data_IF_980073509733
#
_entry.id   IF_980073509733
#
_cell.length_a   1.000
_cell.length_b   1.000
_cell.length_c   1.000
_cell.angle_alpha   90.00
_cell.angle_beta   90.00
_cell.angle_gamma   90.00
#
_symmetry.space_group_name_H-M   'P 1'
#
loop_
_entity.id
_entity.type
_entity.pdbx_description
1 polymer ?
#
# COMPACT_ATOMS: atom_id res chain seq x y z
N UNK A 1 -1.95 19.03 -60.29
CA UNK A 1 -1.79 18.76 -59.63
C UNK A 1 -2.08 18.25 -58.29
N UNK A 2 -2.26 18.20 -58.12
CA UNK A 2 -2.13 18.18 -56.71
C UNK A 2 -1.55 18.22 -55.85
N UNK A 3 -1.28 18.03 -55.30
CA UNK A 3 -1.21 17.42 -54.65
C UNK A 3 -1.34 17.66 -53.42
N UNK A 4 -1.43 17.21 -52.60
CA UNK A 4 -1.56 17.00 -51.47
C UNK A 4 -1.23 16.97 -50.46
N UNK A 5 -1.10 16.80 -49.67
CA UNK A 5 -1.16 17.14 -49.00
C UNK A 5 -1.24 17.05 -47.92
N UNK A 6 -0.96 17.02 -47.17
CA UNK A 6 -1.50 16.58 -46.23
C UNK A 6 -0.79 16.45 -45.12
N UNK A 7 -1.26 16.05 -44.28
CA UNK A 7 -0.89 16.69 -43.34
C UNK A 7 -0.48 16.07 -42.41
N UNK A 8 0.13 15.35 -41.64
CA UNK A 8 0.22 15.10 -41.01
C UNK A 8 -0.39 15.64 -40.13
N UNK A 9 -0.31 15.16 -39.23
CA UNK A 9 -0.46 14.92 -38.31
C UNK A 9 -0.11 14.55 -37.55
N UNK A 10 -0.20 14.89 -36.44
CA UNK A 10 0.11 15.37 -35.47
C UNK A 10 -0.11 14.13 -34.78
N UNK A 11 0.60 13.46 -34.03
CA UNK A 11 0.64 12.81 -32.91
C UNK A 11 0.68 13.41 -32.00
N UNK A 12 -0.02 13.58 -31.98
CA UNK A 12 -0.15 13.61 -30.21
C UNK A 12 0.59 12.95 -29.07
N UNK A 13 1.11 12.84 -29.36
CA UNK A 13 1.17 11.77 -28.62
C UNK A 13 1.64 12.05 -26.94
N UNK A 14 0.93 12.07 -26.23
CA UNK A 14 0.97 12.39 -25.16
C UNK A 14 1.42 11.92 -24.19
N UNK A 15 2.51 11.75 -24.07
CA UNK A 15 3.04 11.65 -22.85
C UNK A 15 2.82 11.57 -21.77
N UNK A 16 2.19 11.32 -21.11
CA UNK A 16 1.91 11.30 -20.00
C UNK A 16 3.30 11.27 -19.00
N UNK A 17 3.57 11.49 -18.72
CA UNK A 17 4.44 11.33 -18.75
C UNK A 17 4.02 11.72 -16.99
N UNK A 18 4.20 11.18 -16.50
CA UNK A 18 4.05 10.50 -15.81
C UNK A 18 4.59 11.08 -14.77
N UNK A 19 4.31 11.06 -13.89
CA UNK A 19 5.01 12.05 -12.74
C UNK A 19 4.97 10.87 -12.08
N UNK A 20 6.10 10.54 -12.07
CA UNK A 20 6.60 9.86 -11.03
C UNK A 20 6.31 10.39 -9.89
N UNK A 21 5.47 10.43 -9.57
CA UNK A 21 5.53 10.60 -8.27
C UNK A 21 4.65 10.09 -7.41
N UNK A 22 3.61 10.52 -6.98
CA UNK A 22 2.73 10.12 -6.43
C UNK A 22 1.63 9.01 -7.04
N UNK A 23 1.92 7.82 -5.94
CA UNK A 23 0.94 6.68 -6.53
C UNK A 23 -0.67 6.66 -5.58
N UNK A 24 -1.35 6.60 -6.25
CA UNK A 24 -2.66 6.81 -5.30
C UNK A 24 -3.10 5.18 -4.43
N UNK A 25 -2.73 5.33 -3.30
CA UNK A 25 -3.01 4.19 -2.14
C UNK A 25 -4.36 4.10 -2.10
N UNK A 26 -5.42 4.81 -1.79
CA UNK A 26 -6.98 5.22 -1.24
C UNK A 26 -7.58 6.22 -2.33
N UNK A 27 -8.64 5.30 -3.12
CA UNK A 27 -9.18 6.80 -3.82
C UNK A 27 -10.06 7.49 -3.12
N UNK A 28 -10.54 8.22 -3.29
CA UNK A 28 -11.56 8.99 -2.90
C UNK A 28 -13.32 8.43 -2.52
N UNK A 29 -13.46 7.78 -3.41
CA UNK A 29 -14.53 6.52 -3.07
C UNK A 29 -14.50 5.42 -2.07
N UNK A 30 -13.21 5.04 -2.14
CA UNK A 30 -12.76 4.36 -1.25
C UNK A 30 -12.52 4.75 0.39
N UNK A 31 -12.21 5.72 0.14
CA UNK A 31 -12.33 6.64 1.69
C UNK A 31 -13.84 6.97 1.94
N UNK A 32 -14.81 6.56 0.91
CA UNK A 32 -15.99 6.96 2.01
C UNK A 32 -16.92 5.70 2.23
N UNK A 33 -16.20 4.80 1.81
CA UNK A 33 -16.60 3.47 2.38
C UNK A 33 -17.17 2.55 3.42
N UNK A 34 -18.44 2.50 3.96
CA UNK A 34 -18.68 2.12 5.61
C UNK A 34 -17.56 1.54 6.28
N UNK A 35 -17.21 1.71 7.81
CA UNK A 35 -16.48 1.22 8.44
C UNK A 35 -16.68 -0.22 8.84
N UNK A 36 -15.59 -0.91 8.80
CA UNK A 36 -15.63 -2.14 8.47
C UNK A 36 -16.57 -2.98 9.93
N UNK A 37 -16.90 -3.72 9.55
CA UNK A 37 -17.66 -4.38 10.54
C UNK A 37 -17.55 -5.55 11.93
N UNK A 38 -18.01 -5.47 12.80
CA UNK A 38 -17.47 -6.23 13.50
C UNK A 38 -15.86 -5.71 14.34
N UNK A 39 -15.62 -6.37 15.53
CA UNK A 39 -14.53 -5.91 16.26
C UNK A 39 -13.03 -6.41 15.26
N UNK A 40 -12.28 -5.20 15.32
CA UNK A 40 -10.77 -5.10 14.79
C UNK A 40 -10.03 -5.97 15.57
N UNK A 41 -10.18 -7.08 15.43
CA UNK A 41 -9.55 -7.60 16.40
C UNK A 41 -7.93 -7.26 16.23
N UNK A 42 -7.53 -6.52 17.08
CA UNK A 42 -6.20 -6.86 16.25
C UNK A 42 -5.01 -7.22 17.40
N UNK A 43 -5.29 -8.02 18.37
CA UNK A 43 -4.33 -8.87 18.84
C UNK A 43 -4.49 -9.83 19.20
N UNK A 44 -3.18 -10.54 18.91
CA UNK A 44 -3.35 -11.73 18.78
C UNK A 44 -2.19 -12.11 20.30
N UNK A 45 -2.79 -12.67 20.92
CA UNK A 45 -1.73 -12.47 22.11
C UNK A 45 -1.08 -13.83 22.12
N UNK A 46 -0.47 -14.17 22.14
CA UNK A 46 0.27 -15.08 21.90
C UNK A 46 1.45 -15.63 21.24
N UNK A 47 2.75 -16.24 21.28
CA UNK A 47 3.56 -15.87 20.93
C UNK A 47 4.06 -16.34 19.31
N UNK A 48 3.89 -15.60 18.85
CA UNK A 48 4.49 -15.64 17.36
C UNK A 48 5.51 -15.76 17.31
N UNK A 49 5.88 -16.78 16.80
CA UNK A 49 7.14 -16.99 16.25
C UNK A 49 7.21 -16.56 14.45
N UNK A 50 6.17 -16.08 13.94
CA UNK A 50 6.26 -15.52 12.60
C UNK A 50 6.95 -14.78 12.40
N UNK A 51 6.95 -13.71 11.09
CA UNK A 51 7.63 -12.44 11.28
C UNK A 51 6.90 -11.55 11.78
N UNK A 52 7.80 -10.49 11.95
CA UNK A 52 7.44 -9.08 12.53
C UNK A 52 7.11 -7.79 11.62
N UNK A 53 6.19 -7.29 11.96
CA UNK A 53 6.30 -6.64 10.56
C UNK A 53 6.27 -4.91 11.75
N UNK A 54 6.93 -4.25 11.10
CA UNK A 54 6.93 -3.07 12.04
C UNK A 54 6.52 -1.84 11.18
N UNK A 55 5.73 -0.74 11.67
CA UNK A 55 5.65 0.41 11.00
C UNK A 55 6.54 1.50 11.12
N UNK A 56 7.36 1.76 9.89
CA UNK A 56 8.10 2.86 10.69
C UNK A 56 7.84 4.24 10.03
N UNK A 57 7.11 4.30 8.94
CA UNK A 57 6.62 5.63 8.51
C UNK A 57 5.22 5.64 7.75
N UNK A 58 4.35 6.36 8.38
CA UNK A 58 4.29 7.44 9.34
C UNK A 58 4.18 7.18 10.19
N UNK A 59 4.67 8.10 11.39
CA UNK A 59 4.99 7.96 12.72
C UNK A 59 3.90 8.92 13.15
N UNK A 60 3.14 9.78 12.88
CA UNK A 60 2.37 10.58 13.03
C UNK A 60 1.94 11.10 11.89
N UNK A 61 0.45 11.67 12.06
CA UNK A 61 0.01 12.44 10.78
C UNK A 61 0.26 13.26 10.31
N UNK A 62 0.42 12.88 8.81
CA UNK A 62 1.06 13.29 7.68
C UNK A 62 0.25 13.65 6.64
N UNK A 63 0.62 14.55 5.23
CA UNK A 63 0.08 15.50 4.64
C UNK A 63 0.46 14.31 3.59
N UNK A 64 -0.68 14.15 2.39
CA UNK A 64 -0.42 13.48 1.14
C UNK A 64 0.29 13.96 -0.15
N UNK A 65 0.88 13.66 -0.75
CA UNK A 65 1.55 12.61 -0.30
C UNK A 65 2.26 11.92 0.66
N UNK A 66 2.08 10.89 1.64
CA UNK A 66 3.35 10.87 2.60
C UNK A 66 3.86 9.31 2.33
N UNK A 67 4.91 9.03 2.70
CA UNK A 67 5.99 7.51 2.95
C UNK A 67 5.33 6.82 4.20
N UNK A 68 4.83 5.54 3.14
CA UNK A 68 4.67 4.64 3.57
C UNK A 68 5.60 3.68 3.51
N UNK A 69 6.34 3.09 5.18
CA UNK A 69 7.21 2.37 5.49
C UNK A 69 7.12 0.98 6.33
N UNK A 70 7.42 0.32 6.02
CA UNK A 70 7.25 -1.09 7.06
C UNK A 70 8.37 -1.75 6.69
N UNK A 71 8.64 -2.35 8.31
CA UNK A 71 10.02 -3.28 8.02
C UNK A 71 9.06 -4.98 8.56
N UNK A 72 10.11 -5.80 7.67
CA UNK A 72 9.70 -7.21 8.19
C UNK A 72 10.91 -7.72 8.88
N UNK A 73 10.94 -8.50 10.21
CA UNK A 73 11.58 -9.34 10.72
C UNK A 73 11.43 -10.65 10.99
N UNK A 74 12.52 -11.36 10.37
CA UNK A 74 12.26 -12.80 10.55
C UNK A 74 13.09 -13.45 11.53
N UNK A 75 13.05 -14.07 11.77
CA UNK A 75 13.14 -14.88 13.38
C UNK A 75 13.76 -16.55 12.42
N UNK A 76 15.22 -17.08 13.02
CA UNK A 76 15.53 -18.66 12.78
C UNK A 76 15.81 -19.03 11.22
N UNK A 77 16.34 -17.68 10.77
CA UNK A 77 17.33 -17.81 9.65
C UNK A 77 16.24 -18.08 8.30
N UNK A 78 14.57 -17.17 8.51
CA UNK A 78 13.56 -17.78 7.82
C UNK A 78 13.64 -15.90 6.71
N UNK A 79 12.78 -16.05 5.68
CA UNK A 79 13.06 -15.29 4.51
C UNK A 79 11.39 -14.84 4.64
N UNK A 80 11.68 -13.54 4.30
CA UNK A 80 9.86 -13.20 4.05
C UNK A 80 9.79 -13.76 2.51
N UNK A 81 8.44 -14.29 2.67
CA UNK A 81 7.77 -14.68 1.27
C UNK A 81 6.92 -13.15 1.05
N UNK A 82 7.66 -12.99 0.07
CA UNK A 82 7.47 -12.09 -0.83
C UNK A 82 5.75 -12.02 -1.51
N UNK A 83 5.56 -13.26 -2.20
CA UNK A 83 4.42 -13.55 -2.67
C UNK A 83 3.10 -13.32 -1.52
N UNK A 84 3.50 -13.66 -0.30
CA UNK A 84 2.50 -13.72 0.46
C UNK A 84 2.03 -12.42 1.15
N UNK A 85 2.97 -11.18 0.90
CA UNK A 85 1.79 -10.20 1.32
C UNK A 85 0.89 -10.07 0.85
N UNK A 86 -0.23 -9.00 2.38
CA UNK A 86 -1.24 -9.01 1.38
C UNK A 86 -1.73 -7.61 2.06
N UNK A 87 -1.87 -6.42 2.03
CA UNK A 87 -2.22 -5.17 2.58
C UNK A 87 -3.67 -4.86 2.06
N UNK A 88 -4.47 -4.80 3.34
CA UNK A 88 -5.68 -4.35 3.57
C UNK A 88 -6.33 -3.05 3.39
N UNK A 89 -6.77 -2.13 3.00
CA UNK A 89 -7.47 -1.11 3.88
C UNK A 89 -9.04 -1.70 4.18
N UNK A 90 -9.43 -1.59 5.95
CA UNK A 90 -10.20 -2.41 6.08
C UNK A 90 -11.63 -1.38 6.31
N UNK A 91 -12.41 -1.94 5.39
CA UNK A 91 -13.63 -1.31 4.92
C UNK A 91 -15.04 -2.13 5.06
N UNK A 92 -15.73 -1.92 4.51
CA UNK A 92 -17.35 -3.05 4.22
C UNK A 92 -17.73 -2.34 2.70
N UNK A 93 -16.92 -2.95 1.66
CA UNK A 93 -16.10 -4.46 1.93
C UNK A 93 -14.77 -4.05 2.35
N UNK A 94 -13.90 -4.85 2.22
CA UNK A 94 -12.18 -3.94 3.04
C UNK A 94 -11.71 -4.61 1.39
N UNK A 95 -10.78 -3.01 1.11
CA UNK A 95 -10.18 -2.84 -0.08
C UNK A 95 -8.54 -3.73 -0.54
N UNK A 96 -8.61 -4.39 -0.79
CA UNK A 96 -7.60 -5.33 -1.26
C UNK A 96 -5.96 -4.07 -1.88
N UNK A 97 -5.42 -3.47 -1.11
CA UNK A 97 -4.20 -2.66 -1.61
C UNK A 97 -2.82 -3.01 -1.73
N UNK A 98 -3.11 -4.64 -2.11
CA UNK A 98 -1.94 -5.23 -2.38
C UNK A 98 -1.12 -5.27 -3.58
N UNK A 99 -2.04 -4.88 -4.75
CA UNK A 99 -1.53 -4.70 -5.79
C UNK A 99 -0.95 -3.12 -6.21
N UNK A 100 -1.34 -1.89 -5.65
CA UNK A 100 -0.84 -0.64 -5.48
C UNK A 100 0.36 -1.01 -4.84
N UNK A 101 0.84 -1.69 -3.97
CA UNK A 101 1.82 -1.60 -2.60
C UNK A 101 2.89 -2.73 -3.36
N UNK A 102 2.23 -3.67 -4.32
CA UNK A 102 3.38 -4.53 -5.03
C UNK A 102 4.39 -3.76 -5.27
N UNK A 103 5.23 -2.54 -6.37
CA UNK A 103 5.87 -2.73 -6.76
C UNK A 103 7.17 -2.08 -5.56
N UNK A 104 6.93 -1.95 -4.42
CA UNK A 104 7.43 -1.35 -3.36
C UNK A 104 7.28 -2.31 -2.36
N UNK A 105 7.36 -3.49 -2.70
CA UNK A 105 7.56 -4.74 -1.47
C UNK A 105 8.92 -5.34 -1.80
N UNK A 106 9.45 -5.40 -0.89
CA UNK A 106 10.75 -5.74 -0.77
C UNK A 106 11.15 -6.86 0.39
N UNK A 107 11.92 -8.03 0.08
CA UNK A 107 12.39 -8.54 1.30
C UNK A 107 12.63 -7.88 2.72
N UNK A 108 12.85 -7.17 2.83
CA UNK A 108 13.19 -6.20 4.31
C UNK A 108 11.78 -5.49 4.66
N UNK A 109 10.77 -5.25 3.99
CA UNK A 109 9.86 -4.16 4.14
C UNK A 109 8.93 -3.99 2.65
N UNK A 110 8.17 -2.93 3.46
CA UNK A 110 7.46 -2.28 1.99
C UNK A 110 8.18 -0.81 2.22
N UNK A 111 8.40 -0.02 1.52
CA UNK A 111 8.61 1.78 1.05
C UNK A 111 8.16 2.24 -0.17
N UNK A 112 6.82 2.29 -0.15
CA UNK A 112 6.15 3.32 -1.09
C UNK A 112 6.70 5.12 -0.45
N UNK A 113 7.29 5.50 -1.06
CA UNK A 113 7.76 6.88 -0.77
C UNK A 113 6.04 8.41 -1.05
N UNK A 114 5.61 7.63 -2.03
CA UNK A 114 4.84 8.93 -2.35
C UNK A 114 3.61 8.30 -2.40
N UNK A 115 2.61 7.71 -1.12
CA UNK A 115 1.34 7.17 -1.52
C UNK A 115 0.20 8.38 -1.27
N UNK A 116 -0.61 8.51 -1.96
CA UNK A 116 -1.50 9.44 -2.18
C UNK A 116 -2.86 8.77 -1.26
N UNK A 117 -3.25 9.81 -0.92
CA UNK A 117 -4.93 9.71 0.33
C UNK A 117 -5.22 10.59 0.50
N UNK A 118 -6.42 11.00 0.32
CA UNK A 118 -7.15 12.19 1.04
C UNK A 118 -7.54 12.03 2.16
N UNK A 119 -7.10 13.31 2.89
CA UNK A 119 -7.69 13.57 4.11
C UNK A 119 -8.29 12.52 5.22
N UNK A 120 -7.72 12.04 6.06
CA UNK A 120 -8.53 11.05 6.94
C UNK A 120 -8.36 10.16 7.75
N UNK A 121 -8.47 9.57 8.43
CA UNK A 121 -7.74 8.00 9.24
C UNK A 121 -8.44 7.02 7.85
N UNK A 122 -7.54 5.99 8.36
CA UNK A 122 -7.17 4.76 7.22
C UNK A 122 -6.75 3.69 8.10
N UNK A 123 -7.75 2.53 7.76
CA UNK A 123 -7.32 1.12 9.09
C UNK A 123 -6.18 0.50 8.11
N UNK A 124 -5.04 0.20 8.64
CA UNK A 124 -4.88 -0.87 7.28
C UNK A 124 -4.08 -1.91 8.15
N UNK A 125 -4.21 -3.02 7.31
CA UNK A 125 -3.88 -4.48 7.84
C UNK A 125 -2.98 -5.06 7.14
N UNK A 126 -1.72 -5.21 6.97
CA UNK A 126 -0.90 -6.54 6.59
C UNK A 126 -0.35 -7.53 6.96
N UNK A 127 -0.41 -8.08 5.86
CA UNK A 127 -0.19 -10.28 6.61
C UNK A 127 0.87 -10.61 5.86
N UNK A 128 1.66 -10.98 6.57
CA UNK A 128 3.19 -11.57 5.60
C UNK A 128 3.40 -13.07 5.93
N UNK A 129 3.94 -13.96 5.10
CA UNK A 129 4.25 -15.31 6.07
C UNK A 129 5.84 -15.51 5.58
N UNK A 130 6.56 -16.12 6.21
CA UNK A 130 8.08 -16.05 6.35
C UNK A 130 8.36 -17.51 5.23
N UNK A 131 9.66 -18.05 4.75
CA UNK A 131 9.79 -18.81 4.24
C UNK A 131 9.18 -20.23 4.73
N UNK A 132 8.99 -20.40 6.01
CA UNK A 132 8.44 -21.60 6.87
C UNK A 132 7.38 -21.35 6.86
N UNK A 133 6.52 -20.93 6.27
CA UNK A 133 4.54 -20.44 6.48
C UNK A 133 4.25 -19.76 7.64
N UNK A 134 5.02 -19.26 8.57
CA UNK A 134 4.56 -19.08 10.04
C UNK A 134 4.04 -17.63 9.29
N UNK A 135 3.26 -17.11 9.56
CA UNK A 135 2.36 -16.05 9.42
C UNK A 135 2.81 -14.59 10.61
N UNK A 136 2.90 -13.72 10.11
CA UNK A 136 2.51 -12.52 10.97
C UNK A 136 1.64 -11.23 10.12
N UNK A 137 1.71 -10.66 11.41
CA UNK A 137 0.51 -9.31 10.87
C UNK A 137 0.33 -8.32 11.75
N UNK A 138 0.47 -7.14 11.22
CA UNK A 138 -0.04 -5.95 11.89
C UNK A 138 -1.34 -4.75 11.76
N UNK A 139 -2.01 -4.26 11.94
CA UNK A 139 -2.68 -3.31 11.96
C UNK A 139 -2.40 -1.93 12.50
N UNK A 140 -2.38 -1.04 11.34
CA UNK A 140 -2.24 0.48 11.97
C UNK A 140 -3.18 1.42 11.55
N UNK A 141 -3.03 2.30 11.74
CA UNK A 141 -4.26 3.80 11.53
C UNK A 141 -2.90 4.78 10.43
N UNK A 142 -3.61 4.95 9.34
CA UNK A 142 -2.75 6.24 8.72
C UNK A 142 -3.58 7.32 8.84
N UNK A 143 -3.09 7.97 9.17
CA UNK A 143 -3.59 9.92 9.39
C UNK A 143 -2.95 10.54 8.33
N UNK A 144 -3.74 11.34 7.41
CA UNK A 144 -4.09 12.30 6.38
C UNK A 144 -4.58 13.30 7.03
N UNK A 145 -3.85 14.82 7.35
CA UNK A 145 -3.63 16.18 7.25
C UNK A 145 -4.80 16.89 6.26
N UNK A 146 -5.58 17.29 5.88
CA UNK A 146 -5.80 17.77 4.65
C UNK A 146 -5.15 19.02 4.29
#
# INVERSE_FOLDING_TARGET
>A
MMKRTWLGIGAASLLNLGTAGATPLITDDEAKLPPPKGAIMANTRGILRGPKVEVISPNEAGHSPLRLQLKFETFGGARIDIESVKVLYLRTPNVDLTARVSPFIQADGIDMPDAELPPGEYMVRVDVKDSDGRPGSVSFTLRVSP
#
